data_IF_565351775314
#
_entry.id   IF_565351775314
#
_cell.length_a   1.000
_cell.length_b   1.000
_cell.length_c   1.000
_cell.angle_alpha   90.00
_cell.angle_beta   90.00
_cell.angle_gamma   90.00
#
_symmetry.space_group_name_H-M   'P 1'
#
loop_
_entity.id
_entity.type
_entity.pdbx_description
1 polymer ?
#
# COMPACT_ATOMS: atom_id res chain seq x y z
N UNK A 1 -35.59 42.09 -4.77
CA UNK A 1 -35.58 41.64 -5.96
C UNK A 1 -34.14 41.91 -6.27
N UNK A 2 -33.57 40.71 -6.08
CA UNK A 2 -31.68 40.60 -5.84
C UNK A 2 -31.44 40.68 -7.27
N UNK A 3 -30.42 41.55 -8.12
CA UNK A 3 -29.75 41.41 -9.42
C UNK A 3 -28.67 40.63 -9.45
N UNK A 4 -28.24 39.44 -10.17
CA UNK A 4 -27.58 38.49 -10.33
C UNK A 4 -26.31 39.48 -10.94
N UNK A 5 -25.05 39.53 -10.35
CA UNK A 5 -23.89 39.97 -10.92
C UNK A 5 -23.61 39.23 -11.70
N UNK A 6 -23.09 39.40 -12.71
CA UNK A 6 -22.84 38.62 -13.90
C UNK A 6 -20.43 38.54 -14.36
N UNK A 7 -20.45 37.43 -13.53
CA UNK A 7 -19.01 36.94 -13.24
C UNK A 7 -18.35 37.52 -14.78
N UNK A 8 -17.20 38.52 -14.78
CA UNK A 8 -16.35 38.48 -16.10
C UNK A 8 -15.07 37.77 -16.12
N UNK A 9 -15.50 37.49 -17.34
CA UNK A 9 -14.51 36.75 -18.19
C UNK A 9 -13.25 36.90 -18.44
N UNK A 10 -12.21 36.94 -18.03
CA UNK A 10 -10.77 37.39 -18.43
C UNK A 10 -10.61 36.94 -19.33
N UNK A 11 -10.50 37.59 -21.13
CA UNK A 11 -10.27 37.49 -21.99
C UNK A 11 -8.91 38.20 -21.99
N UNK A 12 -7.95 36.94 -21.69
CA UNK A 12 -6.29 37.54 -21.52
C UNK A 12 -5.71 36.64 -22.83
N UNK A 13 -5.83 37.22 -23.49
CA UNK A 13 -4.62 36.85 -24.70
C UNK A 13 -3.57 37.32 -24.30
N UNK A 14 -2.54 36.53 -23.45
CA UNK A 14 -1.25 36.94 -23.28
C UNK A 14 -0.50 35.85 -24.06
N UNK A 15 -0.22 35.96 -25.29
CA UNK A 15 0.87 35.28 -26.01
C UNK A 15 2.02 34.61 -25.33
N UNK A 16 2.64 33.86 -24.29
CA UNK A 16 3.90 33.56 -24.12
C UNK A 16 4.82 33.14 -25.13
N UNK A 17 5.50 33.47 -25.94
CA UNK A 17 6.39 32.86 -27.06
C UNK A 17 7.51 31.97 -26.22
N UNK A 18 7.40 31.45 -25.54
CA UNK A 18 8.08 30.49 -25.32
C UNK A 18 7.74 29.25 -24.36
N UNK A 19 6.11 28.54 -24.40
CA UNK A 19 5.46 27.43 -24.08
C UNK A 19 5.66 27.04 -25.24
N UNK A 20 5.89 26.42 -26.56
CA UNK A 20 5.26 25.31 -27.51
C UNK A 20 4.61 23.97 -26.69
N UNK A 21 3.31 24.34 -26.65
CA UNK A 21 2.03 22.87 -26.18
C UNK A 21 3.08 21.72 -26.32
N UNK A 22 3.60 20.98 -25.75
CA UNK A 22 4.49 19.24 -26.13
C UNK A 22 3.23 18.76 -26.54
N UNK A 23 3.32 18.70 -28.01
CA UNK A 23 2.12 18.11 -28.59
C UNK A 23 2.43 16.28 -29.09
N UNK A 24 3.37 15.59 -28.39
CA UNK A 24 4.15 14.54 -28.54
C UNK A 24 2.90 13.97 -27.26
N UNK A 25 2.08 12.77 -28.26
CA UNK A 25 1.46 11.75 -27.40
C UNK A 25 2.72 11.23 -26.23
N UNK A 26 2.09 10.89 -24.85
CA UNK A 26 2.96 10.63 -24.15
C UNK A 26 2.95 8.88 -24.41
N UNK A 27 3.85 8.49 -24.62
CA UNK A 27 3.97 7.27 -24.38
C UNK A 27 4.17 6.77 -23.19
N UNK A 28 2.70 6.13 -23.20
CA UNK A 28 2.98 5.29 -21.35
C UNK A 28 3.66 3.91 -22.24
N UNK A 29 4.47 3.79 -21.60
CA UNK A 29 5.21 2.91 -21.73
C UNK A 29 4.46 1.07 -21.15
N UNK A 30 4.02 0.60 -21.99
CA UNK A 30 3.28 -0.92 -22.03
C UNK A 30 4.57 -1.98 -21.22
N UNK A 31 5.68 -1.32 -21.17
CA UNK A 31 6.76 -2.41 -20.97
C UNK A 31 6.94 -2.28 -19.43
N UNK A 32 6.09 -3.20 -18.81
CA UNK A 32 6.69 -4.23 -17.58
C UNK A 32 6.13 -3.27 -16.30
N UNK A 33 4.76 -4.44 -16.41
CA UNK A 33 4.72 -4.98 -14.97
C UNK A 33 4.06 -6.50 -15.63
N UNK A 34 4.41 -7.28 -16.06
CA UNK A 34 4.22 -8.77 -15.52
C UNK A 34 3.90 -8.41 -14.22
N UNK A 35 2.00 -8.63 -13.73
CA UNK A 35 1.87 -8.86 -12.45
C UNK A 35 2.38 -10.00 -11.97
N UNK A 36 2.87 -10.40 -11.00
CA UNK A 36 3.25 -11.72 -10.66
C UNK A 36 1.68 -12.71 -10.19
N UNK A 37 1.80 -13.82 -11.22
CA UNK A 37 0.61 -14.86 -11.18
C UNK A 37 0.26 -14.62 -9.57
N UNK A 38 -1.45 -14.24 -9.58
CA UNK A 38 -1.77 -14.13 -8.12
C UNK A 38 -1.44 -15.40 -7.63
N UNK A 39 -0.55 -15.23 -6.46
CA UNK A 39 -0.46 -16.49 -5.58
C UNK A 39 -1.76 -17.74 -5.56
N UNK A 40 -1.26 -18.79 -5.37
CA UNK A 40 -2.27 -19.57 -5.29
C UNK A 40 -3.19 -19.59 -4.51
N UNK A 41 -4.38 -18.89 -4.73
CA UNK A 41 -5.92 -18.93 -3.87
C UNK A 41 -5.64 -20.18 -2.30
N UNK A 42 -4.98 -18.71 -1.30
CA UNK A 42 -4.98 -19.51 -0.41
C UNK A 42 -6.41 -20.37 0.33
N UNK A 43 -6.31 -21.15 0.53
CA UNK A 43 -7.34 -21.96 1.08
C UNK A 43 -7.78 -21.45 2.27
N UNK A 44 -8.78 -20.80 2.56
CA UNK A 44 -9.68 -20.33 3.59
C UNK A 44 -9.58 -20.93 5.04
N UNK A 45 -8.02 -20.91 5.81
CA UNK A 45 -7.89 -20.95 6.82
C UNK A 45 -8.75 -20.18 7.59
N UNK A 46 -9.58 -21.15 8.29
CA UNK A 46 -10.36 -20.35 9.35
C UNK A 46 -9.48 -20.36 10.71
N UNK A 47 -9.31 -18.62 11.02
CA UNK A 47 -8.38 -18.46 12.17
C UNK A 47 -9.62 -17.60 13.02
N UNK A 48 -9.12 -17.59 14.29
CA UNK A 48 -10.05 -17.18 15.11
C UNK A 48 -9.13 -15.64 15.46
N UNK A 49 -10.04 -14.18 15.28
CA UNK A 49 -8.99 -13.18 15.59
C UNK A 49 -8.52 -12.94 17.11
N UNK A 50 -7.54 -13.03 17.05
CA UNK A 50 -6.40 -12.34 18.55
C UNK A 50 -5.81 -10.96 18.35
N UNK A 51 -6.26 -10.47 19.49
CA UNK A 51 -5.92 -8.88 19.48
C UNK A 51 -4.89 -8.99 20.67
N UNK A 52 -3.56 -7.91 21.03
CA UNK A 52 -2.93 -8.12 21.95
C UNK A 52 -1.96 -6.37 21.83
N UNK A 53 -1.46 -5.81 22.69
CA UNK A 53 -1.04 -4.66 22.50
C UNK A 53 1.06 -5.47 22.45
N UNK A 54 1.15 -4.39 21.43
CA UNK A 54 2.64 -4.34 21.33
C UNK A 54 3.23 -2.85 21.77
N UNK A 55 4.50 -2.52 22.13
CA UNK A 55 4.97 -1.63 22.09
C UNK A 55 5.23 -0.95 20.60
N UNK A 56 4.70 0.34 19.97
CA UNK A 56 4.66 0.48 18.92
C UNK A 56 5.96 0.54 17.84
N UNK A 57 7.63 1.01 18.38
CA UNK A 57 8.29 0.03 17.67
C UNK A 57 8.44 -1.41 17.20
N UNK A 58 7.91 -2.03 18.02
CA UNK A 58 8.16 -3.30 17.57
C UNK A 58 7.64 -4.06 16.76
N UNK A 59 5.90 -3.29 16.56
CA UNK A 59 5.18 -3.32 16.12
C UNK A 59 5.55 -2.90 14.53
N UNK A 60 6.44 -1.87 14.57
CA UNK A 60 6.43 -1.45 13.09
C UNK A 60 7.85 -1.77 12.65
N UNK A 61 8.77 -2.50 13.31
CA UNK A 61 9.57 -3.43 12.78
C UNK A 61 9.39 -4.97 12.68
N UNK A 62 8.08 -5.44 13.33
CA UNK A 62 7.56 -6.38 12.61
C UNK A 62 6.81 -6.93 11.63
N UNK A 63 6.18 -5.39 11.33
CA UNK A 63 5.64 -5.25 9.61
C UNK A 63 6.58 -5.25 8.90
N UNK A 64 7.69 -4.15 9.13
CA UNK A 64 8.71 -4.43 8.39
C UNK A 64 9.20 -5.46 7.78
N UNK A 65 9.83 -6.36 8.63
CA UNK A 65 10.46 -8.04 8.54
C UNK A 65 9.35 -8.28 8.01
N UNK A 66 8.14 -8.48 8.18
CA UNK A 66 7.31 -9.54 7.51
C UNK A 66 7.22 -8.75 5.59
N UNK A 67 6.95 -7.54 5.62
CA UNK A 67 6.90 -6.90 4.16
C UNK A 67 8.12 -7.56 3.45
N UNK A 68 9.62 -6.52 4.02
CA UNK A 68 10.90 -7.23 3.37
C UNK A 68 11.09 -9.00 2.96
N UNK A 69 9.91 -9.68 3.82
CA UNK A 69 10.33 -11.18 3.72
C UNK A 69 9.68 -11.72 2.57
N UNK A 70 8.33 -11.22 2.50
CA UNK A 70 7.11 -11.21 2.12
C UNK A 70 6.29 -12.17 2.18
N UNK A 71 6.29 -12.19 3.62
CA UNK A 71 5.50 -13.25 4.69
C UNK A 71 4.23 -12.38 5.07
N UNK A 72 2.68 -13.38 5.11
CA UNK A 72 1.33 -12.93 5.77
C UNK A 72 2.23 -12.14 7.14
N UNK A 73 1.42 -11.41 8.42
CA UNK A 73 1.86 -11.17 9.45
C UNK A 73 1.01 -12.17 10.12
N UNK A 74 0.00 -12.60 9.71
CA UNK A 74 -0.79 -13.63 10.47
C UNK A 74 0.49 -15.26 10.59
N UNK A 75 1.07 -15.40 9.61
CA UNK A 75 1.82 -16.36 9.65
C UNK A 75 3.24 -16.49 10.13
N UNK A 76 4.01 -15.22 9.90
CA UNK A 76 5.00 -14.57 11.00
C UNK A 76 4.79 -14.35 12.79
N UNK A 77 3.58 -14.09 12.85
CA UNK A 77 3.02 -14.65 14.39
C UNK A 77 2.61 -15.60 14.82
N UNK A 78 2.15 -16.66 13.67
CA UNK A 78 1.97 -17.97 14.22
C UNK A 78 3.65 -18.89 14.36
N UNK A 79 4.11 -18.31 13.56
CA UNK A 79 5.47 -18.70 13.64
C UNK A 79 6.15 -18.33 15.08
N UNK A 80 6.33 -17.12 15.15
CA UNK A 80 6.86 -16.78 16.55
C UNK A 80 6.01 -17.27 18.02
N UNK A 81 4.74 -17.03 17.81
CA UNK A 81 4.73 -17.81 19.14
C UNK A 81 4.57 -19.01 19.09
N UNK A 82 4.66 -19.87 18.12
CA UNK A 82 5.29 -21.70 18.13
C UNK A 82 6.69 -21.79 18.25
N UNK A 83 7.54 -20.80 18.28
CA UNK A 83 8.88 -20.94 18.55
C UNK A 83 9.25 -20.39 19.78
N UNK A 84 8.28 -19.75 20.56
CA UNK A 84 8.58 -19.40 21.87
C UNK A 84 7.85 -20.10 22.81
N UNK A 85 6.97 -21.15 22.18
CA UNK A 85 6.39 -22.27 23.14
C UNK A 85 7.69 -23.64 22.90
N UNK A 86 8.23 -23.61 22.05
CA UNK A 86 8.89 -25.01 21.56
C UNK A 86 10.20 -24.42 23.00
N UNK A 87 10.49 -23.04 22.44
CA UNK A 87 11.65 -22.96 23.51
C UNK A 87 11.38 -22.56 25.27
N UNK A 88 10.29 -22.26 25.75
CA UNK A 88 9.62 -22.02 27.05
C UNK A 88 8.80 -23.16 27.48
N UNK A 89 8.59 -24.72 26.68
CA UNK A 89 7.96 -25.90 27.07
C UNK A 89 8.61 -26.62 28.05
N UNK A 90 8.46 -27.04 28.78
CA UNK A 90 9.31 -27.89 30.09
C UNK A 90 9.52 -29.20 28.87
N UNK A 91 10.62 -29.22 29.15
CA UNK A 91 11.03 -30.72 29.02
C UNK A 91 10.28 -31.52 29.85
N UNK A 92 9.42 -32.38 28.68
CA UNK A 92 8.61 -33.81 29.72
C UNK A 92 9.88 -34.85 29.90
#
# INVERSE_FOLDING_TARGET
>A
MSARRQRKTVSGTTSNAALTPNTESLRVGDETTVRPAPAPKAEKRTRVPFGSYLPPDLQREFKAACVLRGVEMQDALEQAIRQWLAENSPAS
#
